data_IF_565246750153
#
_entry.id   IF_565246750153
#
_cell.length_a   1.000
_cell.length_b   1.000
_cell.length_c   1.000
_cell.angle_alpha   90.00
_cell.angle_beta   90.00
_cell.angle_gamma   90.00
#
_symmetry.space_group_name_H-M   'P 1'
#
loop_
_entity.id
_entity.type
_entity.pdbx_description
1 polymer ?
#
# COMPACT_ATOMS: atom_id res chain seq x y z
N UNK A 1 19.20 -1.27 -7.44
CA UNK A 1 18.56 -1.09 -6.22
C UNK A 1 18.00 -2.79 -6.44
N UNK A 2 18.28 -3.21 -5.25
CA UNK A 2 17.93 -4.86 -5.29
C UNK A 2 16.15 -4.62 -6.07
N UNK A 3 16.21 -6.01 -6.79
CA UNK A 3 14.85 -6.29 -7.16
C UNK A 3 14.74 -7.11 -6.60
N UNK A 4 13.13 -6.81 -6.41
CA UNK A 4 11.88 -7.62 -6.05
C UNK A 4 10.73 -7.89 -6.24
N UNK A 5 9.63 -8.51 -6.25
CA UNK A 5 8.19 -8.87 -6.51
C UNK A 5 7.27 -8.46 -5.98
N UNK A 6 6.15 -7.04 -6.48
CA UNK A 6 5.55 -7.10 -6.04
C UNK A 6 4.30 -8.03 -6.65
N UNK A 7 3.41 -8.88 -5.47
CA UNK A 7 2.51 -9.48 -5.92
C UNK A 7 0.59 -8.81 -5.34
N UNK A 8 -0.61 -9.03 -5.88
CA UNK A 8 -1.36 -8.78 -5.36
C UNK A 8 -2.49 -10.42 -6.32
N UNK A 9 -2.57 -11.35 -5.21
CA UNK A 9 -2.77 -12.93 -5.37
C UNK A 9 -4.58 -12.51 -4.92
N UNK A 10 -5.45 -13.44 -5.74
CA UNK A 10 -6.55 -13.56 -5.50
C UNK A 10 -6.33 -15.38 -5.11
N UNK A 11 -6.82 -15.90 -4.17
CA UNK A 11 -6.65 -17.27 -3.65
C UNK A 11 -7.68 -18.20 -4.07
N UNK A 12 -7.39 -19.65 -3.87
CA UNK A 12 -8.43 -20.33 -4.14
C UNK A 12 -9.26 -20.22 -2.56
N UNK A 13 -10.34 -20.93 -2.92
CA UNK A 13 -11.78 -20.68 -1.05
C UNK A 13 -10.94 -21.79 -0.16
N UNK A 14 -10.04 -23.39 -0.57
CA UNK A 14 -9.01 -24.24 -0.26
C UNK A 14 -8.31 -23.59 0.67
N UNK A 15 -7.47 -21.91 0.21
CA UNK A 15 -6.48 -21.76 1.44
C UNK A 15 -6.93 -20.49 2.22
N UNK A 16 -6.18 -20.14 3.59
CA UNK A 16 -6.37 -18.89 4.04
C UNK A 16 -5.18 -18.53 3.77
N UNK A 17 -4.89 -16.90 4.07
CA UNK A 17 -3.51 -16.46 3.25
C UNK A 17 -2.46 -16.51 4.27
N UNK A 18 -2.67 -17.17 5.66
CA UNK A 18 -1.68 -16.80 6.44
C UNK A 18 -1.19 -18.70 6.55
N UNK A 19 -2.06 -20.05 5.67
CA UNK A 19 -1.79 -20.92 5.52
C UNK A 19 -0.98 -20.78 4.14
N UNK A 20 -1.12 -20.18 2.47
CA UNK A 20 -0.23 -19.65 1.82
C UNK A 20 1.07 -19.46 2.24
N UNK A 21 0.71 -18.02 3.20
CA UNK A 21 2.72 -17.70 3.42
C UNK A 21 3.56 -19.22 4.21
N UNK A 22 3.09 -19.60 4.44
CA UNK A 22 3.57 -20.87 5.20
C UNK A 22 3.94 -21.96 4.09
N UNK A 23 3.15 -21.91 3.29
CA UNK A 23 3.66 -23.04 1.99
C UNK A 23 4.34 -22.63 1.13
N UNK A 24 4.33 -21.28 1.31
CA UNK A 24 5.38 -19.84 0.29
C UNK A 24 7.10 -20.61 1.10
N UNK A 25 7.10 -20.54 2.26
CA UNK A 25 8.32 -20.54 2.91
C UNK A 25 8.59 -21.62 2.92
N UNK A 26 7.82 -22.81 3.19
CA UNK A 26 8.30 -24.02 3.30
C UNK A 26 8.93 -24.10 1.26
N UNK A 27 8.02 -23.95 0.56
CA UNK A 27 8.76 -24.06 -1.18
C UNK A 27 9.85 -23.71 -1.43
N UNK A 28 10.10 -22.42 -0.97
CA UNK A 28 11.82 -21.79 -1.18
C UNK A 28 11.78 -20.84 0.49
N UNK A 29 12.32 -21.59 1.16
CA UNK A 29 12.96 -20.98 2.30
C UNK A 29 14.13 -19.92 2.08
N UNK A 30 14.36 -19.47 0.81
CA UNK A 30 15.38 -18.32 0.20
C UNK A 30 14.20 -17.08 -0.29
N UNK A 31 13.17 -17.10 -0.38
CA UNK A 31 12.24 -16.04 -0.49
C UNK A 31 11.92 -15.72 1.33
N UNK A 32 12.55 -14.14 0.76
CA UNK A 32 11.83 -12.98 1.99
C UNK A 32 11.01 -12.50 1.90
N UNK A 33 9.81 -12.80 2.88
CA UNK A 33 8.54 -11.90 2.55
C UNK A 33 8.66 -10.56 3.32
N UNK A 34 8.73 -9.62 2.57
CA UNK A 34 9.35 -8.21 3.03
C UNK A 34 8.17 -7.60 3.87
N UNK A 35 6.73 -7.61 2.96
CA UNK A 35 5.40 -7.11 3.38
C UNK A 35 4.44 -8.33 2.80
N UNK A 36 3.41 -8.73 3.60
CA UNK A 36 2.08 -9.56 3.62
C UNK A 36 1.42 -8.78 4.35
N UNK A 37 0.25 -8.55 3.40
CA UNK A 37 -1.13 -7.60 3.82
C UNK A 37 -2.27 -8.50 3.34
N UNK A 38 -3.56 -8.23 4.07
CA UNK A 38 -4.86 -8.22 3.73
C UNK A 38 -5.33 -6.92 3.02
N UNK A 39 -5.55 -7.05 1.77
CA UNK A 39 -6.47 -5.85 0.63
C UNK A 39 -8.12 -5.90 1.72
N UNK A 40 -8.25 -4.46 1.85
CA UNK A 40 -9.66 -4.18 2.71
C UNK A 40 -10.35 -3.16 1.90
N UNK A 41 -9.59 -2.04 1.34
CA UNK A 41 -10.51 -1.06 0.78
C UNK A 41 -9.87 -0.73 -0.35
N UNK A 42 -10.57 -0.09 -1.76
CA UNK A 42 -10.20 0.82 -2.66
C UNK A 42 -10.24 2.27 -2.23
N UNK A 43 -9.25 2.78 -2.01
CA UNK A 43 -10.09 4.37 -1.66
C UNK A 43 -9.62 5.10 -2.88
N UNK A 44 -8.90 4.38 -3.85
CA UNK A 44 -8.99 5.21 -4.95
C UNK A 44 -8.53 4.07 -6.15
N UNK A 45 -9.44 3.98 -7.25
CA UNK A 45 -9.59 2.95 -8.72
C UNK A 45 -8.69 3.32 -9.46
N UNK A 46 -7.86 2.19 -10.67
CA UNK A 46 -7.26 2.91 -11.45
C UNK A 46 -8.35 2.91 -12.70
N UNK A 47 -8.05 3.44 -13.58
CA UNK A 47 -9.12 4.45 -14.15
C UNK A 47 -8.81 3.76 -15.62
N UNK A 48 -7.51 3.44 -15.77
CA UNK A 48 -7.22 3.43 -17.15
C UNK A 48 -5.80 1.97 -17.25
N UNK A 49 -4.88 1.80 -16.47
CA UNK A 49 -4.02 1.35 -16.41
C UNK A 49 -4.34 -0.58 -15.51
N UNK A 50 -4.27 -1.24 -15.87
CA UNK A 50 -4.63 -2.65 -15.61
C UNK A 50 -6.03 -2.92 -15.10
N UNK A 51 -6.53 -1.95 -15.30
CA UNK A 51 -7.77 -1.08 -14.69
C UNK A 51 -8.86 -2.53 -14.07
N UNK A 52 -9.37 -3.18 -15.36
CA UNK A 52 -9.56 -4.91 -15.65
C UNK A 52 -9.68 -5.77 -14.54
N UNK A 53 -8.10 -5.80 -14.01
CA UNK A 53 -6.92 -6.60 -13.16
C UNK A 53 -7.34 -6.03 -12.12
N UNK A 54 -6.64 -5.22 -11.65
CA UNK A 54 -6.57 -4.40 -10.24
C UNK A 54 -7.95 -3.47 -9.98
N UNK A 55 -8.81 -3.53 -10.53
CA UNK A 55 -9.90 -3.46 -9.21
C UNK A 55 -10.94 -4.76 -9.34
N UNK A 56 -10.61 -5.35 -9.58
CA UNK A 56 -11.04 -6.93 -9.39
C UNK A 56 -10.46 -7.26 -7.48
N UNK A 57 -11.11 -7.75 -6.63
CA UNK A 57 -11.07 -8.49 -5.16
C UNK A 57 -9.72 -9.06 -5.13
N UNK A 58 -9.19 -8.87 -4.06
CA UNK A 58 -7.31 -9.44 -3.66
C UNK A 58 -7.21 -10.07 -2.33
N UNK A 59 -7.46 -11.11 -2.07
CA UNK A 59 -6.85 -11.81 -0.58
C UNK A 59 -5.68 -11.39 -0.05
N UNK A 60 -4.58 -11.33 -0.93
CA UNK A 60 -3.13 -10.99 -0.23
C UNK A 60 -2.70 -10.08 -1.31
N UNK A 61 -1.78 -8.89 -0.76
CA UNK A 61 -0.30 -8.24 -0.97
C UNK A 61 0.63 -8.71 -0.83
N UNK A 62 1.82 -8.96 -1.44
CA UNK A 62 2.82 -9.12 -1.68
C UNK A 62 4.10 -8.48 -1.38
N UNK A 63 5.24 -8.16 -1.04
CA UNK A 63 6.58 -7.69 -1.64
C UNK A 63 7.44 -8.84 -1.12
N UNK A 64 8.33 -9.21 -1.94
CA UNK A 64 8.98 -10.42 -1.49
C UNK A 64 10.31 -10.09 -2.54
N UNK A 65 11.37 -10.89 -1.46
CA UNK A 65 12.81 -10.20 -2.32
C UNK A 65 13.15 -12.10 -2.75
N UNK A 66 13.90 -12.11 -3.57
CA UNK A 66 14.90 -13.83 -3.60
C UNK A 66 13.89 -14.71 -4.20
N UNK A 67 12.84 -14.51 -4.77
CA UNK A 67 11.96 -15.29 -5.97
C UNK A 67 13.10 -15.19 -7.04
N UNK A 68 13.35 -15.92 -7.89
CA UNK A 68 12.98 -16.25 -9.03
C UNK A 68 12.44 -15.13 -9.81
N UNK A 69 11.82 -15.12 -10.87
CA UNK A 69 10.74 -14.07 -11.52
C UNK A 69 9.19 -14.65 -11.38
N UNK A 70 8.79 -15.92 -11.06
CA UNK A 70 7.87 -16.70 -10.33
C UNK A 70 7.92 -16.83 -8.97
N UNK A 71 6.55 -17.41 -8.58
CA UNK A 71 6.75 -17.89 -7.61
C UNK A 71 6.60 -19.80 -7.76
N UNK A 72 7.23 -20.45 -6.64
CA UNK A 72 7.31 -21.56 -6.59
C UNK A 72 6.06 -22.50 -7.42
N UNK A 73 6.14 -23.65 -8.06
CA UNK A 73 5.34 -24.08 -8.62
C UNK A 73 4.18 -24.78 -7.75
N UNK A 74 4.34 -25.07 -6.72
CA UNK A 74 3.67 -26.05 -5.03
C UNK A 74 2.48 -24.82 -4.77
N UNK A 75 2.86 -23.40 -4.91
CA UNK A 75 2.23 -22.25 -4.08
C UNK A 75 0.97 -21.54 -5.31
N UNK A 76 1.40 -22.54 -6.71
CA UNK A 76 0.77 -21.38 -7.84
C UNK A 76 -0.52 -22.30 -8.04
N UNK A 77 -0.65 -23.57 -7.78
CA UNK A 77 -1.97 -23.97 -7.41
C UNK A 77 -3.04 -23.73 -6.98
N UNK A 78 -2.88 -22.88 -5.44
CA UNK A 78 -3.71 -22.14 -4.70
C UNK A 78 -4.25 -20.69 -5.20
N UNK A 79 -3.80 -20.20 -6.01
CA UNK A 79 -3.99 -18.91 -6.74
C UNK A 79 -4.77 -19.16 -7.96
N UNK A 80 -6.02 -18.77 -7.42
CA UNK A 80 -6.92 -18.01 -8.63
C UNK A 80 -6.66 -17.03 -9.78
N UNK A 81 -6.11 -16.03 -9.31
CA UNK A 81 -5.96 -14.64 -10.37
C UNK A 81 -5.17 -14.26 -9.61
N UNK A 82 -3.72 -13.81 -10.22
CA UNK A 82 -2.54 -13.03 -9.95
C UNK A 82 -2.44 -11.81 -10.69
N UNK A 83 -1.75 -10.59 -9.89
CA UNK A 83 -0.94 -9.68 -10.97
C UNK A 83 0.06 -9.40 -10.05
N UNK A 84 1.47 -9.10 -10.49
CA UNK A 84 2.28 -8.94 -10.33
C UNK A 84 3.56 -7.62 -11.35
N UNK A 85 3.96 -7.08 -10.48
CA UNK A 85 5.47 -6.49 -10.76
C UNK A 85 6.53 -6.36 -10.50
N UNK A 86 7.70 -6.84 -10.92
CA UNK A 86 8.98 -6.44 -10.60
C UNK A 86 9.12 -4.96 -10.13
N UNK A 87 9.98 -4.60 -9.35
CA UNK A 87 10.36 -3.05 -8.41
C UNK A 87 11.58 -3.08 -8.07
N UNK A 88 12.40 -2.47 -8.09
CA UNK A 88 13.23 -1.82 -7.72
C UNK A 88 13.54 -1.04 -6.49
N UNK A 89 14.32 -1.26 -5.28
CA UNK A 89 13.44 -0.58 -4.42
C UNK A 89 15.33 -0.15 -3.81
N UNK A 90 15.43 1.01 -3.36
CA UNK A 90 16.53 1.33 -3.02
C UNK A 90 17.25 0.83 -1.89
N UNK A 91 18.64 0.49 -1.86
CA UNK A 91 18.95 -0.91 -0.87
C UNK A 91 18.93 -0.44 0.59
N UNK A 92 19.43 0.95 1.07
CA UNK A 92 19.09 1.65 2.40
C UNK A 92 17.85 1.48 2.82
N UNK A 93 16.75 2.05 2.06
CA UNK A 93 15.49 1.62 2.62
C UNK A 93 15.23 0.50 2.96
N UNK A 94 15.39 -0.45 2.00
CA UNK A 94 15.07 -2.38 2.21
C UNK A 94 15.94 -2.53 3.55
N UNK A 95 17.30 -2.34 3.79
CA UNK A 95 17.63 -2.92 5.09
C UNK A 95 17.17 -2.46 6.52
N UNK A 96 17.05 -0.76 6.03
CA UNK A 96 16.34 -0.16 7.53
C UNK A 96 14.75 -0.84 7.63
N UNK A 97 14.15 -1.05 6.85
CA UNK A 97 12.20 -1.67 7.21
C UNK A 97 12.41 -2.51 8.11
N UNK A 98 12.75 -3.63 8.56
CA UNK A 98 12.33 -4.36 9.83
C UNK A 98 12.40 -3.26 10.84
N UNK A 99 13.57 -2.47 11.30
CA UNK A 99 13.07 -1.74 12.36
C UNK A 99 12.51 -0.32 11.86
N UNK A 100 12.38 -0.17 10.98
CA UNK A 100 11.38 1.52 10.64
C UNK A 100 10.05 0.66 10.96
N UNK A 101 9.79 -0.56 10.59
CA UNK A 101 8.18 -0.99 10.59
C UNK A 101 8.27 -1.61 11.98
N UNK A 102 8.71 -1.97 12.92
CA UNK A 102 8.62 -1.99 14.00
C UNK A 102 8.36 -1.22 14.67
N UNK A 103 9.04 0.05 14.78
CA UNK A 103 9.11 1.26 15.67
C UNK A 103 8.08 1.60 15.02
N UNK A 104 7.27 1.72 14.13
CA UNK A 104 6.29 2.45 13.68
C UNK A 104 4.91 1.47 14.15
N UNK A 105 4.93 0.54 14.07
CA UNK A 105 3.81 -0.32 14.87
C UNK A 105 3.83 0.24 16.34
N UNK A 106 4.87 0.42 16.75
CA UNK A 106 5.28 0.60 18.36
C UNK A 106 4.26 1.88 18.52
N UNK A 107 5.06 3.03 17.52
CA UNK A 107 4.53 4.33 18.33
C UNK A 107 2.94 4.84 17.24
N UNK A 108 2.20 3.66 16.97
CA UNK A 108 1.06 3.72 16.20
C UNK A 108 0.22 4.01 17.32
N UNK A 109 0.27 3.68 18.54
CA UNK A 109 -0.85 4.00 19.74
C UNK A 109 -0.61 5.41 20.13
N UNK A 110 0.56 6.16 19.65
CA UNK A 110 1.08 7.51 20.54
C UNK A 110 0.28 8.70 19.31
N UNK A 111 0.48 8.10 18.05
CA UNK A 111 0.03 8.84 17.18
C UNK A 111 -1.54 9.70 17.31
N UNK A 112 -1.40 11.17 17.30
CA UNK A 112 -2.23 12.61 17.65
C UNK A 112 -3.27 12.22 16.32
N UNK A 113 -4.23 12.87 16.29
CA UNK A 113 -5.17 13.39 15.68
C UNK A 113 -5.08 14.66 15.31
N UNK A 114 -5.38 15.31 14.52
CA UNK A 114 -5.37 16.62 14.02
C UNK A 114 -7.18 17.40 14.35
N UNK A 115 -7.89 16.68 14.14
CA UNK A 115 -9.24 17.04 14.75
C UNK A 115 -10.23 17.44 13.33
N UNK A 116 -9.14 16.93 11.77
CA UNK A 116 -9.93 17.50 10.54
C UNK A 116 -11.05 16.58 10.33
N UNK A 117 -11.60 15.55 11.21
CA UNK A 117 -12.59 14.56 11.11
C UNK A 117 -13.49 15.62 12.01
N UNK A 118 -14.10 16.41 12.32
CA UNK A 118 -14.77 17.26 13.26
C UNK A 118 -16.00 17.79 12.61
N UNK A 119 -15.50 18.51 11.12
CA UNK A 119 -16.00 19.25 10.09
C UNK A 119 -15.49 19.03 8.62
N UNK A 120 -15.40 17.61 8.33
CA UNK A 120 -14.87 17.43 7.09
C UNK A 120 -15.65 17.92 5.69
N UNK A 121 -15.15 18.51 4.72
CA UNK A 121 -15.75 18.68 3.11
C UNK A 121 -15.63 17.37 2.91
N UNK A 122 -16.80 16.63 2.67
CA UNK A 122 -16.91 15.69 1.70
C UNK A 122 -17.75 15.07 0.20
N UNK A 123 -16.55 15.42 -0.82
CA UNK A 123 -17.43 14.82 -1.96
C UNK A 123 -18.09 13.40 -2.23
N UNK A 124 -18.42 13.25 -3.42
CA UNK A 124 -19.13 12.07 -3.35
C UNK A 124 -18.19 10.70 -3.57
N UNK A 125 -17.12 11.02 -3.88
CA UNK A 125 -16.04 9.85 -3.99
C UNK A 125 -14.81 10.25 -3.39
N UNK A 126 -13.94 9.24 -3.10
CA UNK A 126 -12.28 9.15 -2.67
C UNK A 126 -11.30 9.09 -3.46
N UNK A 127 -11.64 9.14 -4.86
CA UNK A 127 -11.22 9.32 -5.79
C UNK A 127 -10.31 10.08 -6.06
N UNK A 128 -10.12 11.54 -5.64
CA UNK A 128 -8.64 12.77 -5.63
C UNK A 128 -7.96 12.27 -4.34
N UNK A 129 -8.36 11.36 -3.18
CA UNK A 129 -7.76 11.64 -2.14
C UNK A 129 -8.34 12.12 -0.62
N UNK A 130 -9.97 12.62 -1.06
CA UNK A 130 -10.29 12.87 -0.13
C UNK A 130 -10.91 12.24 0.64
N UNK A 131 -12.11 12.85 1.56
CA UNK A 131 -12.94 11.95 2.86
C UNK A 131 -13.95 12.12 2.09
N UNK A 132 -14.64 11.11 1.86
CA UNK A 132 -15.86 10.54 1.01
C UNK A 132 -17.07 9.63 2.13
N UNK A 133 -18.58 9.66 2.03
CA UNK A 133 -19.21 9.26 2.60
C UNK A 133 -19.02 7.44 2.98
N UNK A 134 -18.84 6.77 1.34
CA UNK A 134 -18.13 5.51 1.63
C UNK A 134 -16.77 5.09 2.64
N UNK A 135 -15.81 5.99 2.43
CA UNK A 135 -14.76 5.92 2.98
C UNK A 135 -14.85 6.02 4.46
N UNK A 136 -15.74 7.02 4.91
CA UNK A 136 -16.06 7.06 6.06
C UNK A 136 -17.10 6.30 6.68
N UNK A 137 -17.45 5.35 5.97
CA UNK A 137 -18.53 3.96 6.44
C UNK A 137 -17.20 2.91 6.03
N UNK A 138 -16.38 3.02 5.77
CA UNK A 138 -15.72 1.63 5.60
C UNK A 138 -14.89 2.05 6.74
N UNK A 139 -14.08 3.11 6.90
CA UNK A 139 -13.10 3.47 8.29
C UNK A 139 -14.19 3.23 9.25
N UNK A 140 -15.23 3.48 9.79
CA UNK A 140 -16.49 2.64 11.16
C UNK A 140 -16.46 0.89 10.98
N UNK A 141 -16.36 0.41 10.06
CA UNK A 141 -16.52 -0.52 9.78
C UNK A 141 -15.47 -1.38 10.11
N UNK A 142 -14.35 -1.29 9.28
CA UNK A 142 -12.85 -1.35 9.78
C UNK A 142 -12.32 -1.40 11.37
N UNK A 143 -12.97 -0.49 11.65
CA UNK A 143 -12.28 -0.20 13.07
C UNK A 143 -13.41 -1.32 14.30
N UNK A 144 -14.41 -1.73 13.96
CA UNK A 144 -14.72 -2.86 14.80
C UNK A 144 -14.32 -4.18 14.52
N UNK A 145 -13.39 -4.72 13.15
CA UNK A 145 -12.46 -5.68 13.48
C UNK A 145 -10.59 -5.54 13.38
N UNK A 146 -10.68 -4.05 13.52
CA UNK A 146 -9.13 -3.58 13.32
C UNK A 146 -8.79 -2.04 13.54
N UNK A 147 -8.82 -2.18 15.21
CA UNK A 147 -8.54 -1.17 15.56
C UNK A 147 -6.58 0.00 15.49
N UNK A 148 -5.80 -1.29 14.78
CA UNK A 148 -4.43 -1.30 14.53
C UNK A 148 -3.61 -0.22 13.48
N UNK A 149 -2.31 -0.28 13.19
CA UNK A 149 -2.06 0.10 12.27
C UNK A 149 -2.54 -0.40 10.81
N UNK A 150 -2.78 0.47 9.71
CA UNK A 150 -3.12 0.11 8.29
C UNK A 150 -2.03 0.69 7.38
N UNK A 151 -2.01 -0.28 6.56
CA UNK A 151 -0.86 0.09 5.33
C UNK A 151 -1.68 0.73 3.94
N UNK A 152 -1.13 1.57 3.26
CA UNK A 152 -1.51 1.85 2.56
C UNK A 152 -0.76 1.58 1.15
N UNK A 153 -1.59 0.86 0.19
CA UNK A 153 -0.65 0.42 -1.34
C UNK A 153 -1.11 1.28 -1.91
N UNK A 154 0.19 1.91 -2.60
CA UNK A 154 -0.13 2.90 -3.68
C UNK A 154 0.63 1.96 -5.01
N UNK A 155 -0.22 2.38 -6.42
CA UNK A 155 0.64 1.98 -8.02
C UNK A 155 0.58 3.59 -8.37
N UNK A 156 1.46 3.90 -8.86
CA UNK A 156 1.55 5.36 -9.82
C UNK A 156 1.72 5.35 -10.92
N UNK A 157 1.55 6.24 -11.80
CA UNK A 157 1.44 6.19 -13.00
C UNK A 157 1.90 7.81 -13.39
N UNK A 158 2.83 8.13 -13.69
CA UNK A 158 3.28 9.78 -13.96
C UNK A 158 2.71 9.69 -15.29
N UNK A 159 2.01 11.45 -15.20
CA UNK A 159 2.15 12.11 -16.78
C UNK A 159 3.57 12.33 -16.95
N UNK A 160 3.33 12.74 -18.53
CA UNK A 160 4.70 13.76 -18.91
C UNK A 160 5.00 14.61 -18.09
N UNK A 161 6.36 14.86 -17.46
CA UNK A 161 7.01 15.59 -16.66
C UNK A 161 6.46 15.70 -15.07
N UNK A 162 5.57 14.51 -14.87
CA UNK A 162 4.85 14.59 -13.99
C UNK A 162 5.65 14.37 -12.42
N UNK A 163 6.46 13.88 -12.90
CA UNK A 163 7.38 12.50 -11.42
C UNK A 163 8.02 13.91 -10.81
N UNK A 164 8.52 15.32 -11.41
CA UNK A 164 9.37 16.38 -10.72
C UNK A 164 8.19 16.84 -9.45
N UNK A 165 6.82 17.27 -10.25
CA UNK A 165 5.38 17.32 -9.28
C UNK A 165 5.08 16.50 -8.27
N UNK A 166 5.43 15.30 -8.30
CA UNK A 166 4.89 13.86 -7.50
C UNK A 166 6.33 14.26 -6.36
N UNK A 167 7.55 14.27 -6.86
CA UNK A 167 8.46 14.39 -5.52
C UNK A 167 8.46 15.40 -4.39
N UNK A 168 7.91 16.42 -5.38
CA UNK A 168 7.71 17.86 -4.62
C UNK A 168 6.58 17.23 -3.28
N UNK A 169 5.24 17.16 -3.97
CA UNK A 169 4.14 16.34 -3.01
C UNK A 169 4.86 15.10 -1.85
N UNK A 170 5.99 14.65 -2.04
CA UNK A 170 6.35 13.38 -1.58
C UNK A 170 7.40 14.49 -0.42
N UNK A 171 7.93 15.25 -0.60
CA UNK A 171 8.84 15.93 0.46
C UNK A 171 7.51 16.85 1.63
N UNK A 172 6.62 17.34 0.83
CA UNK A 172 5.58 17.72 1.61
C UNK A 172 4.63 16.63 2.91
N UNK A 173 4.45 15.78 2.07
CA UNK A 173 3.97 14.52 2.33
C UNK A 173 4.24 14.37 3.84
N UNK A 174 5.79 13.97 4.15
CA UNK A 174 6.66 13.73 5.30
C UNK A 174 5.58 14.65 6.68
N UNK A 175 5.33 15.79 6.59
CA UNK A 175 5.40 16.55 7.63
C UNK A 175 4.14 16.53 7.69
N UNK A 176 3.20 16.52 6.58
CA UNK A 176 1.43 16.33 6.89
C UNK A 176 1.15 15.35 7.23
N UNK A 177 1.77 14.00 6.39
CA UNK A 177 1.15 12.71 7.07
C UNK A 177 1.53 12.26 8.36
N UNK A 178 3.09 13.10 8.69
CA UNK A 178 3.68 12.56 10.23
C UNK A 178 3.24 13.35 11.43
N UNK A 179 2.51 14.30 11.34
CA UNK A 179 1.08 15.20 12.48
C UNK A 179 0.59 13.80 12.75
N UNK A 180 0.16 12.98 11.83
CA UNK A 180 -0.94 11.41 11.98
C UNK A 180 -0.53 10.10 11.93
N UNK A 181 0.83 10.21 12.55
CA UNK A 181 1.86 8.87 12.34
C UNK A 181 1.87 8.49 11.07
N UNK A 182 1.52 8.85 9.66
CA UNK A 182 2.02 8.50 8.75
C UNK A 182 3.58 8.58 8.16
N UNK A 183 3.83 8.01 7.53
CA UNK A 183 5.24 7.39 7.28
C UNK A 183 5.02 6.49 5.38
N UNK A 184 5.58 7.04 4.67
CA UNK A 184 6.07 6.33 3.20
C UNK A 184 7.23 5.05 3.89
N UNK A 185 6.95 3.91 4.19
CA UNK A 185 7.82 3.32 4.80
C UNK A 185 8.88 2.12 3.67
N UNK A 186 7.71 1.99 2.42
CA UNK A 186 8.40 1.64 1.30
C UNK A 186 7.97 2.60 0.05
N UNK A 187 9.34 2.94 -0.92
CA UNK A 187 9.30 3.03 -1.82
C UNK A 187 10.12 2.63 -3.50
N UNK A 188 9.66 2.56 -4.34
CA UNK A 188 10.33 2.04 -5.34
C UNK A 188 9.90 2.15 -6.42
N UNK A 189 10.71 2.16 -7.90
CA UNK A 189 10.33 2.13 -8.97
C UNK A 189 9.88 0.63 -9.63
N UNK A 190 8.95 0.58 -10.37
CA UNK A 190 8.57 -0.32 -11.23
C UNK A 190 9.49 -0.08 -12.42
N UNK A 191 10.17 -1.88 -12.74
CA UNK A 191 10.93 -2.08 -13.52
C UNK A 191 10.11 -2.42 -14.97
N UNK A 192 10.33 -2.06 -16.05
CA UNK A 192 9.81 -1.97 -17.16
C UNK A 192 10.24 -3.75 -17.63
N UNK A 193 9.33 -4.74 -17.91
CA UNK A 193 9.88 -5.73 -18.73
C UNK A 193 10.40 -5.04 -20.28
N UNK A 194 11.38 -5.87 -20.63
CA UNK A 194 12.29 -5.34 -21.78
C UNK A 194 10.93 -5.12 -23.32
N UNK A 195 11.23 -3.84 -23.62
CA UNK A 195 10.09 -3.90 -24.85
C UNK A 195 8.94 -3.19 -24.33
N UNK A 196 8.44 -3.26 -23.10
CA UNK A 196 7.37 -2.81 -22.78
C UNK A 196 7.27 -1.57 -22.44
N UNK A 197 6.31 -0.41 -23.19
CA UNK A 197 6.16 0.95 -23.28
C UNK A 197 4.81 0.82 -22.26
N UNK A 198 4.38 1.57 -21.05
CA UNK A 198 3.53 1.93 -20.82
C UNK A 198 3.00 1.69 -19.37
N UNK A 199 3.80 0.51 -18.76
CA UNK A 199 3.28 0.37 -17.29
C UNK A 199 3.35 1.29 -15.78
N UNK A 200 2.86 0.78 -15.01
CA UNK A 200 3.04 2.63 -13.71
C UNK A 200 4.43 2.25 -13.20
N UNK A 201 4.87 3.56 -12.62
CA UNK A 201 5.72 4.18 -12.60
C UNK A 201 6.69 3.50 -11.27
N UNK A 202 5.98 3.98 -10.41
CA UNK A 202 6.49 3.99 -8.76
C UNK A 202 5.49 2.92 -7.50
N UNK A 203 5.91 2.31 -6.81
CA UNK A 203 5.04 1.63 -6.02
C UNK A 203 5.69 2.58 -4.57
N UNK A 204 4.46 2.72 -3.57
CA UNK A 204 4.55 3.28 -1.98
C UNK A 204 3.81 2.58 -1.52
N UNK A 205 4.38 1.87 -0.71
CA UNK A 205 3.77 1.07 0.83
C UNK A 205 3.38 2.15 1.98
N UNK A 206 2.70 2.90 2.31
CA UNK A 206 2.55 3.88 3.79
C UNK A 206 2.12 3.26 4.60
N UNK A 207 2.51 3.72 5.92
CA UNK A 207 2.02 3.41 6.99
C UNK A 207 1.07 4.55 7.87
N UNK A 208 -0.09 3.94 8.29
CA UNK A 208 -0.55 4.94 9.31
C UNK A 208 -0.97 4.43 10.49
N UNK A 209 -1.36 5.01 11.83
CA UNK A 209 -1.14 4.84 13.40
C UNK A 209 -2.84 3.60 13.51
N UNK A 210 -3.90 4.17 12.61
CA UNK A 210 -4.65 3.66 12.30
C UNK A 210 -5.64 3.99 10.82
N UNK A 211 -6.91 3.50 10.47
CA UNK A 211 -7.92 3.73 9.61
C UNK A 211 -8.19 5.05 9.89
N UNK A 212 -8.48 5.79 11.08
CA UNK A 212 -8.94 6.91 11.10
C UNK A 212 -7.98 8.23 11.40
N UNK A 213 -6.72 7.99 11.21
CA UNK A 213 -5.73 8.57 10.96
C UNK A 213 -5.37 8.96 9.51
N UNK A 214 -5.80 7.55 8.57
CA UNK A 214 -5.63 8.01 7.42
C UNK A 214 -7.30 8.87 7.16
N UNK A 215 -7.93 8.60 7.84
CA UNK A 215 -9.37 9.83 7.08
C UNK A 215 -9.09 11.16 7.68
N UNK A 216 -8.54 11.26 9.00
CA UNK A 216 -7.93 12.70 9.09
C UNK A 216 -7.43 13.22 8.49
N UNK A 217 -6.58 12.98 7.82
CA UNK A 217 -5.39 13.15 7.07
C UNK A 217 -6.28 13.25 5.71
N UNK A 218 -7.26 12.53 5.53
CA UNK A 218 -8.33 12.91 3.92
C UNK A 218 -9.19 13.85 3.87
N UNK A 219 -9.38 14.06 5.89
CA UNK A 219 -10.16 15.60 5.64
C UNK A 219 -9.72 16.85 5.89
N UNK A 220 -8.08 16.50 6.10
CA UNK A 220 -7.35 17.85 6.19
C UNK A 220 -6.94 18.94 5.02
N UNK A 221 -7.25 20.00 5.88
CA UNK A 221 -6.98 21.18 4.47
C UNK A 221 -5.24 21.52 3.99
N UNK A 222 -4.64 21.00 5.12
CA UNK A 222 -3.60 20.78 4.92
C UNK A 222 -2.59 19.92 3.82
N UNK A 223 -3.41 18.53 3.64
CA UNK A 223 -3.07 17.77 2.81
C UNK A 223 -3.74 17.96 1.75
N UNK A 224 -5.13 18.18 1.58
CA UNK A 224 -5.54 18.75 0.74
C UNK A 224 -5.09 20.09 -0.48
N UNK A 225 -4.25 20.64 0.28
CA UNK A 225 -3.65 22.13 -0.35
C UNK A 225 -2.55 21.36 -1.09
N UNK A 226 -1.67 20.39 -0.34
CA UNK A 226 -0.65 19.66 -1.08
C UNK A 226 -1.03 18.51 -2.78
N UNK A 227 -2.11 18.11 -2.16
CA UNK A 227 -2.72 17.04 -2.97
C UNK A 227 -2.76 17.76 -4.37
N UNK A 228 -3.83 18.51 -3.82
CA UNK A 228 -4.38 19.28 -5.58
C UNK A 228 -2.85 20.04 -5.92
N UNK A 229 -2.25 20.95 -5.25
CA UNK A 229 -1.46 21.27 -6.17
C UNK A 229 -0.24 20.36 -6.86
N UNK A 230 0.63 19.58 -6.52
CA UNK A 230 1.68 18.20 -6.38
C UNK A 230 1.09 17.31 -6.78
N UNK A 231 0.42 16.43 -6.37
CA UNK A 231 -0.45 15.04 -6.48
C UNK A 231 -1.15 15.07 -7.87
N UNK A 232 -2.19 15.30 -8.02
CA UNK A 232 -3.16 15.50 -8.77
C UNK A 232 -2.57 15.88 -10.20
N UNK A 233 -1.88 16.93 -10.42
CA UNK A 233 -1.84 16.84 -11.40
C UNK A 233 -0.15 16.37 -11.97
N UNK A 234 0.22 15.90 -10.81
CA UNK A 234 1.35 14.66 -11.24
C UNK A 234 1.13 13.23 -12.11
N UNK A 235 0.21 12.99 -11.70
CA UNK A 235 -0.16 11.62 -11.86
C UNK A 235 -1.39 11.47 -13.17
N UNK A 236 -1.25 10.49 -13.65
CA UNK A 236 -2.22 9.90 -15.30
C UNK A 236 -2.97 8.93 -14.40
N UNK A 237 -3.02 7.95 -14.00
CA UNK A 237 -3.30 7.36 -13.19
C UNK A 237 -2.68 6.77 -11.80
N UNK A 238 -3.80 6.14 -11.10
CA UNK A 238 -3.28 5.38 -9.47
C UNK A 238 -4.41 4.59 -9.09
N UNK A 239 -3.68 3.60 -8.65
CA UNK A 239 -4.21 2.89 -7.19
C UNK A 239 -4.48 3.02 -6.37
N UNK A 240 -5.01 3.00 -5.11
CA UNK A 240 -5.03 3.27 -3.57
C UNK A 240 -5.78 1.78 -2.70
N UNK A 241 -5.30 1.04 -2.19
CA UNK A 241 -5.61 0.01 -1.59
C UNK A 241 -5.06 0.25 0.07
N UNK A 242 -6.41 0.33 0.98
CA UNK A 242 -5.76 0.38 2.29
C UNK A 242 -6.18 -1.71 2.36
N UNK A 243 -5.06 -1.93 3.34
CA UNK A 243 -4.59 -3.10 3.73
C UNK A 243 -3.94 -3.21 5.12
N UNK A 244 -4.25 -4.61 5.88
CA UNK A 244 -3.95 -4.66 6.82
C UNK A 244 -2.54 -5.65 7.16
N UNK A 245 -1.59 -5.32 7.24
CA UNK A 245 -0.61 -6.23 7.74
C UNK A 245 -0.43 -7.66 8.34
N UNK A 246 -0.06 -8.99 7.71
CA UNK A 246 -0.04 -9.85 9.06
C UNK A 246 0.89 -9.80 9.70
N UNK A 247 0.81 -9.98 10.99
CA UNK A 247 2.50 -10.10 11.84
C UNK A 247 3.12 -11.62 11.07
N UNK A 248 3.96 -11.21 10.52
CA UNK A 248 4.92 -12.27 9.74
C UNK A 248 5.92 -12.61 10.90
N UNK A 249 5.93 -14.13 10.88
CA UNK A 249 6.24 -15.12 12.09
C UNK A 249 7.90 -14.63 12.38
N UNK A 250 7.69 -14.24 13.43
CA UNK A 250 9.04 -13.84 14.27
C UNK A 250 8.70 -12.48 15.32
N UNK A 251 7.73 -12.08 15.08
CA UNK A 251 7.11 -10.64 16.32
C UNK A 251 5.81 -11.08 17.02
N UNK A 252 6.21 -12.18 17.98
CA UNK A 252 5.66 -12.64 18.75
C UNK A 252 4.30 -11.36 19.20
N UNK A 253 3.58 -11.00 18.50
CA UNK A 253 2.56 -10.05 19.25
C UNK A 253 1.35 -10.80 19.16
N UNK A 254 0.98 -10.91 20.87
CA UNK A 254 -0.14 -11.64 21.40
C UNK A 254 -1.40 -10.86 20.93
N UNK A 255 -2.53 -11.24 20.12
CA UNK A 255 -3.98 -11.17 20.01
C UNK A 255 -4.23 -12.90 19.50
#
# INVERSE_FOLDING_TARGET
MPLLNFHLLRLNDDIQPQTFLTHLQKADPSIKVIVASKPRHFVVKATTQDADILNKPWDLMLLLQGSKDSLPQSVLQHISSKYSLPVGIPGKLLSAYPEKNARLIKEAPSAGLTGSLDNPKMPDSSQNLELSPDMLEFMEQLLKEHDGPVTMLNLLKFKPDGKQSYYQYGQNFIEVAGKRGGDAKIVGNVIAADGEKGGWNEVAIVHYASIRHFADMLAGDDYQAINEKYRLPALEDTILICTTEFSLMGTKAKL
#
